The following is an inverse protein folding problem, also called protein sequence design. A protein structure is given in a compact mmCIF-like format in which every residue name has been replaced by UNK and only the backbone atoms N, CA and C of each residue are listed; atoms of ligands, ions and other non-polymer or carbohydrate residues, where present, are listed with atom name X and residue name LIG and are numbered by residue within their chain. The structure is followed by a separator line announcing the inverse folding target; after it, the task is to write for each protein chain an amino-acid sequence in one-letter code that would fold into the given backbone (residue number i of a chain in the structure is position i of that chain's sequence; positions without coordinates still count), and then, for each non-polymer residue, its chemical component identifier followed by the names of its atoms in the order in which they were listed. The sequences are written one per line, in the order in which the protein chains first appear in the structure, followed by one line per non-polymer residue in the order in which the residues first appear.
data_IF_362529208496
#
_entry.id   IF_362529208496
#
_cell.length_a   1.000
_cell.length_b   1.000
_cell.length_c   1.000
_cell.angle_alpha   90.00
_cell.angle_beta   90.00
_cell.angle_gamma   90.00
#
_symmetry.space_group_name_H-M   'P 1'
#
loop_
_entity.id
_entity.type
_entity.pdbx_description
1 polymer ?
#
# COMPACT_ATOMS: atom_id res chain seq x y z
N UNK A 1 -9.12 15.52 -14.34
CA UNK A 1 -8.57 14.95 -12.99
C UNK A 1 -7.56 14.71 -12.78
N UNK A 2 -7.33 14.58 -11.49
CA UNK A 2 -5.89 14.22 -10.82
C UNK A 2 -5.64 12.54 -10.70
N UNK A 3 -5.41 11.76 -10.81
CA UNK A 3 -5.53 10.57 -10.61
C UNK A 3 -5.27 9.94 -9.07
N UNK A 4 -5.60 9.71 -8.38
CA UNK A 4 -5.73 9.21 -6.90
C UNK A 4 -6.03 7.78 -6.72
N UNK A 5 -5.00 7.10 -5.73
CA UNK A 5 -4.91 5.72 -5.14
C UNK A 5 -5.62 5.41 -3.75
N UNK A 6 -6.13 6.69 -3.30
CA UNK A 6 -6.24 6.27 -2.12
C UNK A 6 -7.88 5.74 -1.63
N UNK A 7 -7.85 4.80 -1.29
CA UNK A 7 -9.61 4.46 -0.81
C UNK A 7 -10.39 5.33 -0.39
N UNK A 8 -11.02 5.92 -1.01
CA UNK A 8 -12.01 6.83 0.03
C UNK A 8 -12.89 6.77 0.78
N UNK A 9 -13.19 7.47 1.85
CA UNK A 9 -13.98 7.43 3.09
C UNK A 9 -15.20 8.25 2.51
N UNK A 10 -16.19 7.03 3.07
CA UNK A 10 -17.64 7.46 2.63
C UNK A 10 -18.40 7.71 3.74
N UNK A 11 -18.27 7.56 4.53
CA UNK A 11 -18.33 7.83 6.06
C UNK A 11 -17.78 7.51 7.12
N UNK A 12 -17.92 8.32 8.38
CA UNK A 12 -17.61 8.03 9.88
C UNK A 12 -18.76 7.92 11.04
N UNK A 13 -18.75 6.42 11.51
CA UNK A 13 -20.38 6.35 12.59
C UNK A 13 -19.86 6.17 13.71
N UNK A 14 -20.93 6.37 14.97
CA UNK A 14 -20.87 5.63 15.86
C UNK A 14 -21.73 4.89 16.64
N UNK A 15 -22.36 4.19 16.85
CA UNK A 15 -22.84 3.16 17.49
C UNK A 15 -23.43 3.34 18.71
N UNK A 16 -24.25 3.55 19.52
CA UNK A 16 -24.44 3.10 20.57
C UNK A 16 -25.33 1.95 21.18
N UNK A 17 -25.51 1.34 21.69
CA UNK A 17 -26.28 0.19 22.19
C UNK A 17 -26.34 0.09 23.46
N UNK A 18 -27.17 -0.13 24.30
CA UNK A 18 -27.43 -0.29 25.59
C UNK A 18 -28.12 -1.52 25.87
N UNK A 19 -27.59 -2.61 26.79
CA UNK A 19 -28.85 -3.78 27.10
C UNK A 19 -29.37 -3.63 28.26
N UNK A 20 -30.47 -3.63 28.26
CA UNK A 20 -31.44 -3.15 29.41
C UNK A 20 -31.28 -4.27 30.07
N UNK A 21 -31.11 -5.57 29.90
CA UNK A 21 -30.84 -6.73 30.68
C UNK A 21 -29.79 -6.73 31.56
N UNK A 22 -28.73 -6.97 30.69
CA UNK A 22 -27.29 -6.57 31.96
C UNK A 22 -26.41 -5.36 32.12
N UNK A 23 -27.41 -4.37 31.17
CA UNK A 23 -27.43 -2.95 32.04
C UNK A 23 -25.70 -2.37 31.50
N UNK A 24 -25.48 -3.01 30.20
CA UNK A 24 -23.95 -3.05 30.01
C UNK A 24 -24.16 -1.93 28.98
N UNK A 25 -23.40 -0.71 28.48
CA UNK A 25 -23.77 0.19 27.46
C UNK A 25 -22.40 -0.05 26.35
N UNK A 26 -22.52 -0.06 25.54
CA UNK A 26 -21.46 -0.67 24.15
C UNK A 26 -21.25 0.64 23.33
N UNK A 27 -19.99 1.19 22.75
CA UNK A 27 -20.18 2.18 21.79
C UNK A 27 -19.24 1.67 21.02
N UNK A 28 -19.43 1.73 19.60
CA UNK A 28 -18.62 1.19 18.75
C UNK A 28 -18.20 2.86 17.44
N UNK A 29 -17.28 2.77 17.15
CA UNK A 29 -16.48 3.78 15.89
C UNK A 29 -16.54 2.88 15.04
N UNK A 30 -17.20 3.24 13.81
CA UNK A 30 -16.99 2.62 12.15
C UNK A 30 -17.00 3.56 11.66
N UNK A 31 -16.29 3.31 10.48
CA UNK A 31 -15.46 4.19 9.12
C UNK A 31 -15.73 3.39 8.31
N UNK A 32 -16.33 3.92 7.03
CA UNK A 32 -16.89 2.72 6.00
C UNK A 32 -16.35 3.52 4.81
N UNK A 33 -15.32 3.04 4.43
CA UNK A 33 -14.47 3.00 3.04
C UNK A 33 -15.14 2.30 1.72
N UNK A 34 -14.21 2.66 0.81
CA UNK A 34 -14.53 2.26 -0.93
C UNK A 34 -14.16 0.64 -0.40
N UNK A 35 -15.16 -0.20 -0.95
CA UNK A 35 -14.70 -1.19 -0.92
C UNK A 35 -13.89 -1.55 -2.63
N UNK A 36 -12.27 -1.58 -2.62
CA UNK A 36 -11.88 -1.25 -4.27
C UNK A 36 -12.17 -2.57 -4.96
N UNK A 37 -12.19 -3.92 -4.60
CA UNK A 37 -12.56 -4.96 -5.00
C UNK A 37 -14.52 -5.57 -5.48
N UNK A 38 -14.90 -4.14 -5.45
CA UNK A 38 -16.63 -4.57 -5.53
C UNK A 38 -16.63 -4.96 -7.43
N UNK A 39 -17.54 -5.82 -7.30
CA UNK A 39 -17.45 -6.36 -8.84
C UNK A 39 -16.64 -6.55 -9.46
N UNK A 40 -15.42 -7.46 -8.53
CA UNK A 40 -14.66 -7.78 -9.25
C UNK A 40 -14.13 -9.04 -9.04
N UNK A 41 -13.55 -9.98 -10.06
CA UNK A 41 -13.27 -11.62 -9.47
C UNK A 41 -11.43 -11.63 -9.32
N UNK A 42 -11.74 -11.48 -8.30
CA UNK A 42 -10.03 -11.19 -8.13
C UNK A 42 -9.50 -12.70 -7.56
N UNK A 43 -8.54 -13.19 -8.36
CA UNK A 43 -7.77 -14.27 -8.35
C UNK A 43 -6.70 -14.45 -7.53
N UNK A 44 -6.05 -12.82 -7.41
CA UNK A 44 -4.97 -12.89 -6.25
C UNK A 44 -4.92 -11.80 -6.09
N UNK A 45 -4.71 -11.30 -4.20
CA UNK A 45 -4.85 -10.31 -3.74
C UNK A 45 -3.07 -10.12 -2.74
N UNK A 46 -2.83 -8.78 -3.18
CA UNK A 46 -1.66 -8.27 -2.42
C UNK A 46 -1.63 -7.09 -1.89
N UNK A 47 -0.85 -7.08 -0.25
CA UNK A 47 -0.47 -6.07 0.09
C UNK A 47 0.83 -5.54 0.59
N UNK A 48 1.04 -4.51 -0.09
CA UNK A 48 2.73 -3.76 -0.69
C UNK A 48 2.90 -2.78 0.05
N UNK A 49 4.52 -2.68 0.70
CA UNK A 49 4.15 -1.58 1.91
C UNK A 49 5.76 -1.41 1.31
N UNK A 50 6.73 -2.14 0.33
CA UNK A 50 7.68 -1.50 -0.06
C UNK A 50 9.30 -2.47 0.84
N UNK A 51 8.65 -3.09 1.13
CA UNK A 51 9.41 -3.54 2.69
C UNK A 51 9.35 -5.57 2.85
N UNK A 52 10.85 -5.78 2.65
CA UNK A 52 10.84 -6.96 2.80
C UNK A 52 10.72 -7.75 3.88
N UNK A 53 11.32 -7.56 4.95
CA UNK A 53 11.15 -8.29 6.40
C UNK A 53 10.08 -8.10 6.76
N UNK A 54 9.61 -9.89 7.45
CA UNK A 54 8.43 -10.33 7.21
C UNK A 54 7.40 -10.38 6.38
N UNK A 55 7.92 -10.04 5.37
CA UNK A 55 6.83 -10.03 4.34
C UNK A 55 6.77 -11.40 3.58
N UNK A 56 6.57 -12.40 3.85
CA UNK A 56 6.46 -13.74 3.24
C UNK A 56 5.48 -14.67 4.27
N UNK A 57 4.13 -14.24 3.54
CA UNK A 57 3.13 -15.76 4.11
C UNK A 57 3.39 -16.76 3.40
N UNK A 58 3.12 -17.68 4.45
CA UNK A 58 2.90 -19.43 4.60
C UNK A 58 1.90 -19.41 3.34
N UNK A 59 2.03 -20.01 2.10
CA UNK A 59 0.57 -20.70 1.29
C UNK A 59 0.15 -21.91 1.73
N UNK A 60 0.47 -22.55 2.50
CA UNK A 60 0.16 -24.67 2.87
C UNK A 60 -0.95 -24.87 3.35
N UNK A 61 -1.58 -23.51 4.77
CA UNK A 61 -2.42 -23.62 5.01
C UNK A 61 -4.03 -23.12 4.90
N UNK A 62 -4.08 -21.99 3.67
CA UNK A 62 -4.89 -21.48 3.64
C UNK A 62 -5.42 -21.66 2.10
N UNK A 63 -6.57 -21.20 1.70
CA UNK A 63 -7.16 -21.04 0.36
C UNK A 63 -6.82 -20.16 -0.84
N UNK A 64 -6.42 -20.59 -1.78
CA UNK A 64 -5.43 -19.16 -2.58
C UNK A 64 -6.36 -18.03 -2.59
N UNK A 65 -7.72 -18.18 -2.92
CA UNK A 65 -8.89 -16.97 -2.52
C UNK A 65 -8.63 -16.15 -1.35
N UNK A 66 -8.43 -17.03 -0.40
CA UNK A 66 -8.54 -16.30 1.54
C UNK A 66 -7.03 -15.52 1.40
N UNK A 67 -6.05 -16.20 0.89
CA UNK A 67 -4.37 -15.42 0.85
C UNK A 67 -4.25 -14.26 0.39
N UNK A 68 -3.91 -13.07 0.93
CA UNK A 68 -3.35 -11.99 1.12
C UNK A 68 -2.20 -12.14 1.37
N UNK A 69 -1.53 -11.76 -0.23
CA UNK A 69 0.10 -12.05 -0.32
C UNK A 69 0.69 -11.03 0.47
N UNK A 70 2.42 -11.19 0.19
CA UNK A 70 2.25 -9.62 0.53
C UNK A 70 4.04 -9.63 -0.06
N UNK A 71 5.08 -8.46 0.04
CA UNK A 71 6.01 -8.14 -1.18
C UNK A 71 6.71 -9.20 -0.95
N UNK A 72 7.39 -10.29 -0.21
CA UNK A 72 8.06 -11.38 -0.60
C UNK A 72 7.05 -12.23 -1.95
N UNK A 73 6.15 -12.64 -1.46
CA UNK A 73 5.02 -13.30 -2.12
C UNK A 73 4.95 -12.93 -3.84
N UNK A 74 4.85 -11.61 -3.71
CA UNK A 74 5.02 -10.55 -4.93
C UNK A 74 6.42 -11.26 -6.06
N UNK A 75 7.44 -10.69 -5.65
CA UNK A 75 8.46 -10.97 -5.88
C UNK A 75 8.93 -12.15 -6.18
N UNK A 76 8.87 -13.15 -5.35
CA UNK A 76 8.79 -14.26 -5.96
C UNK A 76 8.00 -15.41 -6.85
N UNK A 77 6.85 -14.63 -7.03
CA UNK A 77 5.97 -14.64 -8.07
C UNK A 77 5.79 -14.51 -9.55
N UNK A 78 6.83 -13.11 -9.46
CA UNK A 78 7.29 -12.76 -10.38
C UNK A 78 8.41 -12.82 -11.05
N UNK A 79 9.10 -13.80 -10.34
CA UNK A 79 10.20 -14.96 -11.29
C UNK A 79 9.48 -15.67 -12.02
N UNK A 80 8.76 -16.40 -11.84
CA UNK A 80 7.97 -17.05 -12.48
C UNK A 80 6.66 -16.81 -13.77
N UNK A 81 5.81 -15.61 -13.13
CA UNK A 81 4.80 -15.02 -14.01
C UNK A 81 4.89 -13.60 -13.45
N UNK A 82 5.83 -12.59 -14.27
CA UNK A 82 6.06 -11.63 -14.38
C UNK A 82 4.64 -10.80 -14.61
N UNK A 83 4.21 -9.81 -14.20
CA UNK A 83 2.71 -9.16 -13.79
C UNK A 83 3.29 -8.02 -14.90
N UNK A 84 3.31 -7.34 -16.00
CA UNK A 84 3.43 -6.09 -16.51
C UNK A 84 2.21 -5.48 -16.91
N UNK A 85 2.26 -4.04 -16.86
CA UNK A 85 1.55 -3.38 -16.83
C UNK A 85 1.95 -2.04 -18.67
N UNK A 86 0.47 -1.51 -19.17
CA UNK A 86 0.83 -0.90 -20.07
C UNK A 86 1.92 0.37 -19.85
N UNK A 87 2.43 0.88 -20.56
CA UNK A 87 3.44 2.23 -20.68
C UNK A 87 2.17 3.03 -19.61
N UNK A 88 1.10 3.47 -20.46
CA UNK A 88 0.32 4.57 -20.24
C UNK A 88 -0.03 4.13 -18.59
N UNK A 89 -0.66 2.81 -18.19
CA UNK A 89 -1.22 2.85 -17.05
C UNK A 89 -0.10 3.01 -15.89
N UNK A 90 0.97 2.29 -15.94
CA UNK A 90 2.20 2.93 -14.94
C UNK A 90 2.84 4.42 -15.04
N UNK A 91 2.41 5.40 -16.24
CA UNK A 91 2.55 6.79 -15.76
C UNK A 91 1.57 6.94 -15.02
N UNK A 92 -0.03 6.79 -15.23
CA UNK A 92 -0.82 7.22 -14.11
C UNK A 92 -0.78 6.28 -12.47
N UNK A 93 -0.21 5.50 -12.78
CA UNK A 93 -0.32 4.68 -11.25
C UNK A 93 0.87 5.39 -10.64
N UNK A 94 2.00 5.69 -10.74
CA UNK A 94 3.23 6.08 -10.59
C UNK A 94 3.18 7.48 -10.15
N UNK A 95 2.38 8.28 -11.10
CA UNK A 95 1.71 9.64 -10.60
C UNK A 95 1.19 9.98 -9.73
N UNK A 96 -0.39 9.12 -9.21
CA UNK A 96 -1.10 8.79 -8.27
C UNK A 96 -0.23 8.55 -7.48
N UNK A 97 0.40 7.55 -7.11
CA UNK A 97 1.23 6.89 -5.89
C UNK A 97 1.84 8.35 -5.10
N UNK A 98 2.95 8.61 -6.65
CA UNK A 98 3.94 10.04 -6.11
C UNK A 98 3.45 11.25 -5.49
N UNK A 99 1.97 11.46 -6.11
CA UNK A 99 0.89 12.66 -5.17
C UNK A 99 0.23 12.25 -3.82
N UNK A 100 -0.54 11.17 -3.79
CA UNK A 100 -0.95 10.51 -2.46
C UNK A 100 0.18 9.98 -1.33
N UNK A 101 1.36 9.44 -1.82
CA UNK A 101 2.20 8.98 -0.66
C UNK A 101 2.96 10.51 -0.36
N UNK A 102 3.36 11.59 -0.85
CA UNK A 102 3.52 13.14 -0.52
C UNK A 102 2.71 13.63 0.50
N UNK A 103 1.16 13.22 0.09
CA UNK A 103 0.13 13.76 0.56
C UNK A 103 -0.11 12.96 1.99
N UNK A 104 0.23 11.67 2.42
CA UNK A 104 0.04 11.33 3.55
C UNK A 104 1.37 11.51 4.68
N UNK A 105 2.45 11.38 3.70
CA UNK A 105 4.17 12.13 4.23
C UNK A 105 3.92 13.36 4.95
N UNK A 106 3.09 14.30 4.15
CA UNK A 106 3.17 15.53 4.85
C UNK A 106 2.16 15.38 6.20
N UNK A 107 1.12 14.68 6.23
CA UNK A 107 0.26 14.24 7.73
C UNK A 107 1.33 13.18 8.24
N UNK A 108 2.22 12.69 8.21
CA UNK A 108 2.81 12.07 9.44
C UNK A 108 2.37 10.80 8.84
N UNK A 109 1.81 9.90 7.80
CA UNK A 109 0.98 8.99 7.63
C UNK A 109 1.85 8.00 7.45
N UNK A 110 1.79 6.93 7.84
CA UNK A 110 3.23 6.13 7.43
C UNK A 110 2.70 4.59 7.58
N UNK A 111 3.28 3.41 7.32
CA UNK A 111 2.39 1.84 7.34
C UNK A 111 1.50 1.71 6.05
N UNK A 112 1.02 2.87 5.41
CA UNK A 112 0.42 2.08 4.73
C UNK A 112 0.38 1.39 3.62
N UNK A 113 -0.42 0.40 2.88
CA UNK A 113 0.08 -0.34 2.06
C UNK A 113 -0.93 0.13 0.45
N UNK A 114 -0.13 -0.50 -0.61
CA UNK A 114 -0.76 -0.64 -1.86
C UNK A 114 -1.40 -1.80 -1.77
N UNK A 115 -3.13 -2.04 -1.70
CA UNK A 115 -3.72 -3.06 -1.74
C UNK A 115 -3.75 -3.30 -3.27
N UNK A 116 -3.22 -5.00 -4.09
CA UNK A 116 -3.47 -4.70 -5.51
C UNK A 116 -4.45 -6.23 -5.66
N UNK A 117 -5.44 -6.06 -6.56
CA UNK A 117 -6.22 -7.32 -6.78
C UNK A 117 -5.82 -7.60 -8.40
N UNK A 118 -5.51 -8.78 -8.89
CA UNK A 118 -5.24 -9.49 -10.45
C UNK A 118 -6.63 -9.71 -10.32
N UNK A 119 -7.37 -9.17 -11.68
CA UNK A 119 -8.70 -9.91 -12.15
C UNK A 119 -8.06 -10.54 -13.56
N UNK A 120 -7.99 -11.44 -13.50
CA UNK A 120 -7.27 -12.70 -14.89
C UNK A 120 -8.21 -12.95 -15.90
N UNK A 121 -9.56 -12.76 -15.55
CA UNK A 121 -11.03 -12.87 -16.31
C UNK A 121 -10.73 -11.62 -16.88
N UNK A 122 -10.76 -10.50 -16.55
CA UNK A 122 -11.23 -9.32 -17.08
C UNK A 122 -9.54 -8.63 -17.41
N UNK A 123 -8.32 -9.46 -17.38
CA UNK A 123 -7.23 -9.15 -17.31
C UNK A 123 -6.56 -7.30 -16.76
N UNK A 124 -7.00 -7.27 -15.46
CA UNK A 124 -7.12 -5.84 -14.97
C UNK A 124 -6.40 -6.17 -13.79
N UNK A 125 -5.89 -5.42 -13.06
CA UNK A 125 -5.47 -4.52 -11.93
C UNK A 125 -6.19 -3.86 -11.35
N UNK A 126 -6.28 -3.98 -10.37
CA UNK A 126 -7.51 -2.96 -9.04
C UNK A 126 -6.20 -2.84 -8.06
N UNK A 127 -6.23 -1.33 -8.24
CA UNK A 127 -5.26 -1.14 -6.62
C UNK A 127 -5.69 -0.04 -6.38
N UNK A 128 -5.28 0.07 -4.27
CA UNK A 128 -5.68 1.20 -4.06
C UNK A 128 -4.64 1.72 -3.10
N UNK A 129 -4.57 2.43 -2.59
CA UNK A 129 -3.73 3.09 -0.84
C UNK A 129 -4.80 2.30 0.09
N UNK A 130 -4.56 1.87 1.15
CA UNK A 130 -5.21 1.19 2.13
C UNK A 130 -4.35 1.64 4.00
N UNK A 131 -5.01 1.52 4.53
CA UNK A 131 -4.52 1.71 6.06
C UNK A 131 -3.82 2.96 6.55
N UNK A 132 -4.31 4.01 6.08
CA UNK A 132 -4.06 5.48 6.25
C UNK A 132 -4.76 6.02 7.23
N UNK A 133 -5.31 5.18 7.52
CA UNK A 133 -6.43 6.14 8.97
C UNK A 133 -5.55 5.95 10.33
N UNK A 134 -4.45 4.94 10.39
CA UNK A 134 -3.59 5.12 11.51
C UNK A 134 -2.86 6.51 12.22
N UNK A 135 -3.67 7.41 12.54
CA UNK A 135 -3.06 8.27 13.12
C UNK A 135 -1.95 7.77 14.42
N UNK A 136 -0.42 7.39 14.47
CA UNK A 136 0.45 6.94 15.30
C UNK A 136 0.03 8.16 16.49
N UNK A 137 -0.80 7.48 17.60
CA UNK A 137 -0.93 8.54 18.63
C UNK A 137 0.74 9.25 19.07
N UNK A 138 0.42 10.26 19.59
CA UNK A 138 1.54 11.40 19.86
C UNK A 138 2.99 10.82 20.11
N UNK A 139 2.84 9.65 20.97
CA UNK A 139 4.06 8.62 21.24
C UNK A 139 5.31 9.05 20.45
N UNK A 140 5.21 8.74 18.82
CA UNK A 140 6.68 8.92 18.40
C UNK A 140 6.59 10.10 17.59
N UNK A 141 6.27 11.07 17.66
CA UNK A 141 6.37 12.41 17.40
C UNK A 141 7.24 13.12 18.50
N UNK A 142 6.95 12.49 20.15
CA UNK A 142 7.75 12.82 20.85
C UNK A 142 9.02 12.13 20.55
N UNK A 143 8.98 10.69 20.22
CA UNK A 143 10.35 10.36 20.33
C UNK A 143 11.33 11.07 19.39
N UNK A 144 10.61 11.64 18.28
CA UNK A 144 11.52 11.85 16.71
C UNK A 144 11.70 13.50 17.39
N UNK A 145 11.10 14.01 17.97
CA UNK A 145 11.55 15.17 18.50
C UNK A 145 12.62 15.90 19.54
N UNK A 146 12.58 14.20 20.59
CA UNK A 146 13.74 14.00 21.25
C UNK A 146 14.99 13.60 20.43
N UNK A 147 14.90 12.58 19.68
CA UNK A 147 15.72 12.14 18.89
C UNK A 147 16.97 13.52 18.10
N UNK A 148 15.97 13.98 17.12
CA UNK A 148 16.70 15.14 16.26
C UNK A 148 18.04 15.88 17.10
N UNK A 149 17.83 15.93 18.50
CA UNK A 149 18.43 16.46 19.98
C UNK A 149 20.06 15.72 19.89
N UNK A 150 20.10 14.12 19.60
CA UNK A 150 21.06 12.93 20.15
C UNK A 150 21.51 12.61 18.47
N UNK A 151 21.74 12.94 17.52
CA UNK A 151 22.85 12.21 16.67
C UNK A 151 23.96 11.76 17.29
N UNK A 152 24.10 10.60 18.21
CA UNK A 152 25.26 9.96 18.33
C UNK A 152 25.25 8.87 17.81
N UNK A 153 26.00 8.08 16.65
CA UNK A 153 26.73 6.76 17.05
C UNK A 153 25.45 5.62 16.14
N UNK A 154 25.38 5.78 14.28
CA UNK A 154 26.04 4.89 13.67
C UNK A 154 24.50 3.62 13.40
N UNK A 155 23.59 3.62 14.36
CA UNK A 155 22.83 2.22 13.29
C UNK A 155 21.74 3.01 13.27
N UNK A 156 21.04 2.69 11.93
CA UNK A 156 19.62 3.13 11.45
C UNK A 156 18.40 3.15 12.22
N UNK A 157 17.97 4.23 12.95
CA UNK A 157 16.91 3.25 14.05
C UNK A 157 15.92 2.93 13.38
N UNK A 158 15.17 1.70 13.67
CA UNK A 158 14.03 1.07 13.46
C UNK A 158 12.95 1.95 12.61
N UNK A 159 12.69 2.97 13.16
CA UNK A 159 11.57 4.17 13.13
C UNK A 159 12.25 4.54 12.00
N UNK A 160 11.91 4.77 10.90
CA UNK A 160 11.78 5.36 9.87
C UNK A 160 11.09 6.87 9.68
N UNK A 161 11.70 7.82 9.38
CA UNK A 161 10.72 9.02 9.02
C UNK A 161 9.37 9.17 7.62
N UNK A 162 8.50 9.44 7.75
CA UNK A 162 7.67 9.52 6.60
C UNK A 162 8.22 9.51 5.29
N UNK A 163 9.16 10.59 5.58
CA UNK A 163 9.98 10.87 4.03
C UNK A 163 10.87 9.66 3.26
N UNK A 164 11.44 8.83 4.45
CA UNK A 164 12.24 7.56 4.22
C UNK A 164 11.21 6.98 3.61
N UNK A 165 10.21 6.52 4.56
CA UNK A 165 8.95 5.68 4.06
C UNK A 165 8.34 5.96 2.70
N UNK A 166 7.96 7.28 2.52
CA UNK A 166 7.34 7.34 1.15
C UNK A 166 8.75 6.63 0.32
N UNK A 167 9.88 7.09 0.07
CA UNK A 167 10.74 7.15 -0.96
C UNK A 167 10.82 5.63 -1.24
N UNK A 168 11.02 4.64 -0.03
CA UNK A 168 11.33 3.20 -0.12
C UNK A 168 9.43 2.32 -0.44
N UNK A 169 8.41 3.22 -0.39
CA UNK A 169 7.18 2.66 -1.30
C UNK A 169 7.20 2.78 -2.43
N UNK A 170 7.78 4.34 -3.31
CA UNK A 170 7.96 4.59 -4.55
C UNK A 170 8.99 3.80 -5.11
N UNK A 171 9.79 3.70 -4.44
CA UNK A 171 11.09 2.52 -5.27
C UNK A 171 10.55 0.99 -5.55
N UNK A 172 9.81 0.66 -4.73
CA UNK A 172 9.44 -0.58 -4.45
C UNK A 172 8.09 -0.78 -5.77
N UNK A 173 7.12 0.49 -5.85
CA UNK A 173 6.29 -0.24 -6.14
C UNK A 173 6.93 0.51 -7.91
N UNK A 174 7.55 0.98 -8.25
CA UNK A 174 8.28 1.44 -9.59
C UNK A 174 9.27 -0.06 -10.08
N UNK A 175 9.62 -0.77 -9.23
CA UNK A 175 10.18 -1.83 -10.14
C UNK A 175 9.35 -2.83 -9.63
N UNK A 176 8.16 -3.15 -8.95
CA UNK A 176 7.15 -4.31 -8.56
C UNK A 176 6.08 -4.04 -10.23
N UNK A 177 5.43 -2.85 -10.87
CA UNK A 177 5.15 -3.06 -11.67
C UNK A 177 5.95 -2.22 -13.36
N UNK A 178 6.65 -3.29 -13.74
CA UNK A 178 7.00 -2.94 -15.31
C UNK A 178 5.84 -2.58 -16.00
N UNK A 179 6.40 -2.09 -17.35
CA UNK A 179 5.61 -1.35 -18.46
C UNK A 179 6.37 -2.77 -19.01
N UNK A 180 5.16 -2.64 -20.05
CA UNK A 180 5.78 -4.02 -21.11
C UNK A 180 6.68 -3.16 -21.98
N UNK A 181 7.26 -3.53 -22.85
CA UNK A 181 8.49 -2.64 -23.56
C UNK A 181 7.50 -2.28 -25.03
N UNK A 182 7.33 -1.25 -25.24
CA UNK A 182 6.98 -0.71 -25.87
C UNK A 182 8.17 -0.48 -27.57
N UNK A 183 7.48 -0.32 -28.55
CA UNK A 183 8.22 0.30 -30.04
C UNK A 183 9.34 0.92 -29.79
N UNK A 184 9.62 1.87 -28.86
CA UNK A 184 10.39 2.94 -28.57
C UNK A 184 11.57 2.51 -27.34
N UNK A 185 11.21 1.72 -26.45
CA UNK A 185 11.84 0.76 -26.19
C UNK A 185 13.68 0.41 -26.30
N UNK A 186 13.41 0.12 -27.72
CA UNK A 186 14.77 -0.36 -28.08
C UNK A 186 15.61 1.17 -28.78
N UNK A 187 14.99 1.83 -28.68
CA UNK A 187 15.54 3.26 -29.35
C UNK A 187 16.03 3.83 -28.03
N UNK A 188 15.37 3.87 -26.45
CA UNK A 188 15.62 4.38 -25.67
C UNK A 188 17.20 3.96 -25.28
N UNK A 189 17.05 2.92 -25.39
CA UNK A 189 18.68 1.75 -24.83
C UNK A 189 20.24 2.58 -26.01
N UNK A 190 19.64 2.83 -26.72
CA UNK A 190 20.37 3.46 -27.80
C UNK A 190 21.08 5.06 -27.62
N UNK A 191 20.50 5.78 -26.65
CA UNK A 191 20.32 7.10 -26.82
C UNK A 191 21.62 7.39 -25.79
N UNK A 192 21.04 6.29 -24.52
CA UNK A 192 22.36 6.04 -23.40
C UNK A 192 23.12 5.31 -23.53
N UNK A 193 23.61 4.99 -24.79
CA UNK A 193 24.87 4.27 -25.09
C UNK A 193 25.86 5.20 -25.58
#
# INVERSE_FOLDING_TARGET
MKPTAIAKILGVYRIGFRNSHTNNATKKDILVVENLFYDKNITKTFDLKGSRRNRLVNTTQKREEELVLLDENFLHGAVDSPLYIRPHSKTLLTMALSQDSQFLSRNLVMDYSLLVGVDEQRRELVVGIIDYIRTFTWDKKLETLLKSTISEKGKMPTVVSPEIYRNRFLDAMDKYFLPVPDQWSGIAQYVES
#
